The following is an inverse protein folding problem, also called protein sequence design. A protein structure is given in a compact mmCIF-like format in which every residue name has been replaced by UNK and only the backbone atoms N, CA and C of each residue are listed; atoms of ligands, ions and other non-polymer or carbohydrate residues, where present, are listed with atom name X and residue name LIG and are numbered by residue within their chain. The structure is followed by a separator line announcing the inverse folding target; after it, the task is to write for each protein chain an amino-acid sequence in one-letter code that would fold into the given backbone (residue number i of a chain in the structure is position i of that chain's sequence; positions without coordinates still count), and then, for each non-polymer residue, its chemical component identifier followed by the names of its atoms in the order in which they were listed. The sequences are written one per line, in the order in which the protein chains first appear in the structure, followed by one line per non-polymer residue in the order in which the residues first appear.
data_IF_708141483328
#
_entry.id   IF_708141483328
#
_cell.length_a   1.000
_cell.length_b   1.000
_cell.length_c   1.000
_cell.angle_alpha   90.00
_cell.angle_beta   90.00
_cell.angle_gamma   90.00
#
_symmetry.space_group_name_H-M   'P 1'
#
loop_
_entity.id
_entity.type
_entity.pdbx_description
1 polymer ?
#
# COMPACT_ATOMS: atom_id res chain seq x y z
N UNK A 1 35.96 -18.84 46.37
CA UNK A 1 34.38 -19.22 45.42
C UNK A 1 33.39 -17.99 45.94
N UNK A 2 33.14 -17.16 45.13
CA UNK A 2 32.06 -16.18 45.17
C UNK A 2 31.00 -16.28 44.09
N UNK A 3 30.35 -16.84 44.32
CA UNK A 3 28.99 -16.91 43.78
C UNK A 3 28.18 -15.71 43.20
N UNK A 4 28.61 -15.04 42.14
CA UNK A 4 27.96 -13.41 41.74
C UNK A 4 26.69 -14.16 41.38
N UNK A 5 25.41 -13.23 42.10
CA UNK A 5 24.16 -13.76 41.35
C UNK A 5 23.93 -12.88 40.52
N UNK A 6 23.21 -13.55 39.10
CA UNK A 6 22.76 -12.64 38.00
C UNK A 6 21.80 -11.88 38.69
N UNK A 7 21.27 -10.78 38.09
CA UNK A 7 19.89 -9.87 38.24
C UNK A 7 18.90 -10.61 37.03
N UNK A 8 17.86 -11.50 38.06
CA UNK A 8 16.21 -11.82 37.19
C UNK A 8 15.88 -10.22 36.75
N UNK A 9 16.09 -10.58 35.44
CA UNK A 9 15.44 -9.38 34.67
C UNK A 9 13.98 -10.06 34.55
N UNK A 10 12.83 -9.22 35.42
CA UNK A 10 11.77 -9.27 35.21
C UNK A 10 10.90 -8.21 33.62
N UNK A 11 10.99 -9.02 32.65
CA UNK A 11 10.68 -7.95 31.98
C UNK A 11 8.59 -8.05 31.64
N UNK A 12 8.15 -7.40 32.58
CA UNK A 12 6.57 -7.02 32.95
C UNK A 12 6.16 -6.06 31.76
N UNK A 13 5.32 -6.90 30.47
CA UNK A 13 4.98 -6.80 29.58
C UNK A 13 3.70 -5.23 29.97
N UNK A 14 4.06 -4.52 29.70
CA UNK A 14 3.37 -3.43 29.67
C UNK A 14 2.40 -3.46 28.43
N UNK A 15 1.44 -4.11 28.66
CA UNK A 15 0.17 -3.58 27.52
C UNK A 15 -0.38 -2.45 28.24
N UNK A 16 0.21 -1.45 27.91
CA UNK A 16 -0.54 -0.01 27.92
C UNK A 16 -1.29 -0.54 26.59
N UNK A 17 -2.41 -0.95 27.25
CA UNK A 17 -3.77 -0.18 26.92
C UNK A 17 -3.92 1.55 25.89
N UNK A 18 -3.16 1.59 24.69
CA UNK A 18 -3.40 2.86 24.37
C UNK A 18 -4.59 3.30 24.20
N UNK A 19 -5.24 3.43 24.81
CA UNK A 19 -7.26 3.77 24.67
C UNK A 19 -6.85 5.09 23.90
N UNK A 20 -7.32 4.86 22.63
CA UNK A 20 -7.50 6.30 21.94
C UNK A 20 -7.99 7.07 22.46
N UNK A 21 -7.16 8.30 22.84
CA UNK A 21 -7.37 8.95 23.67
C UNK A 21 -8.74 10.09 22.84
N UNK A 22 -10.10 10.16 23.34
CA UNK A 22 -11.01 10.56 22.75
C UNK A 22 -10.74 11.95 22.62
N UNK A 23 -11.07 12.45 21.57
CA UNK A 23 -10.74 13.98 20.57
C UNK A 23 -11.28 14.67 21.55
N UNK A 24 -10.50 16.03 21.70
CA UNK A 24 -11.17 16.87 22.93
C UNK A 24 -12.59 17.60 22.45
N UNK A 25 -13.43 17.83 23.47
CA UNK A 25 -14.76 18.25 23.00
C UNK A 25 -14.35 19.67 22.28
N UNK A 26 -14.91 20.05 20.92
CA UNK A 26 -14.78 21.54 20.09
C UNK A 26 -15.31 22.74 21.21
N UNK A 27 -14.31 23.37 21.52
CA UNK A 27 -14.57 24.75 21.98
C UNK A 27 -15.20 25.46 21.59
N UNK A 28 -16.03 25.36 20.29
CA UNK A 28 -16.91 25.77 19.62
C UNK A 28 -16.83 27.09 18.80
N UNK A 29 -15.75 27.59 18.87
CA UNK A 29 -15.17 29.23 18.64
C UNK A 29 -14.03 28.49 17.05
N UNK A 30 -14.52 29.87 16.34
CA UNK A 30 -13.84 29.49 14.88
C UNK A 30 -12.16 29.61 15.04
N UNK A 31 -11.30 29.13 14.13
CA UNK A 31 -9.85 29.09 13.82
C UNK A 31 -9.71 31.46 14.37
N UNK A 32 -10.24 32.02 13.62
CA UNK A 32 -10.29 33.51 14.12
C UNK A 32 -10.58 33.66 15.18
N UNK A 33 -11.32 33.38 16.26
CA UNK A 33 -11.70 33.91 17.74
C UNK A 33 -9.92 33.03 18.19
N UNK A 34 -9.56 31.66 17.91
CA UNK A 34 -8.50 31.23 18.59
C UNK A 34 -7.19 32.29 18.61
N UNK A 35 -7.15 33.04 17.29
CA UNK A 35 -6.32 33.62 17.00
C UNK A 35 -6.13 35.24 17.67
N UNK A 36 -7.52 35.22 17.50
CA UNK A 36 -7.56 36.80 18.14
C UNK A 36 -7.21 37.11 19.86
N UNK A 37 -7.88 35.34 20.34
CA UNK A 37 -7.87 35.25 21.67
C UNK A 37 -6.03 35.04 21.98
N UNK A 38 -5.65 35.01 21.37
CA UNK A 38 -3.70 34.71 21.77
C UNK A 38 -3.39 36.01 22.36
N UNK A 39 -2.74 35.74 23.66
CA UNK A 39 -1.61 36.88 24.32
C UNK A 39 -0.57 36.35 24.05
N UNK A 40 0.12 37.48 22.91
CA UNK A 40 1.34 37.98 22.78
C UNK A 40 2.16 37.73 24.24
N UNK A 41 3.67 37.35 24.26
CA UNK A 41 5.02 37.54 25.65
C UNK A 41 4.38 39.19 25.81
N UNK A 42 3.97 40.11 24.83
CA UNK A 42 4.66 41.46 24.85
C UNK A 42 2.50 42.48 25.44
N UNK A 43 1.95 40.66 25.58
CA UNK A 43 0.40 41.23 26.13
C UNK A 43 -0.55 42.32 25.03
N UNK A 44 -0.22 42.24 24.22
CA UNK A 44 -1.04 42.44 22.84
C UNK A 44 -1.67 40.76 22.38
N UNK A 45 -3.34 41.15 22.65
CA UNK A 45 -4.05 40.44 21.57
C UNK A 45 -3.81 39.95 20.14
N UNK A 46 -4.05 38.75 19.88
CA UNK A 46 -3.47 38.28 18.22
C UNK A 46 -2.21 38.27 17.77
N UNK A 47 -2.19 37.05 16.73
CA UNK A 47 -0.75 37.27 16.09
C UNK A 47 -0.55 38.25 15.21
N UNK A 48 0.34 38.66 15.32
CA UNK A 48 0.61 39.72 13.83
C UNK A 48 0.17 39.14 12.54
N UNK A 49 0.17 39.70 11.75
CA UNK A 49 0.06 38.62 10.32
C UNK A 49 1.15 38.42 9.61
N UNK A 50 2.25 39.08 9.76
CA UNK A 50 4.11 39.12 9.63
C UNK A 50 4.05 37.64 10.29
N UNK A 51 4.33 37.66 12.02
CA UNK A 51 4.08 36.38 12.48
C UNK A 51 3.55 35.15 11.66
N UNK A 52 2.36 35.48 11.72
CA UNK A 52 1.50 34.05 11.13
C UNK A 52 2.05 33.71 10.03
N UNK A 53 2.79 34.74 8.78
CA UNK A 53 3.01 33.85 7.72
C UNK A 53 4.30 33.64 7.63
N UNK A 54 4.95 34.05 8.80
CA UNK A 54 6.42 33.20 9.15
C UNK A 54 6.44 32.39 9.50
N UNK A 55 5.61 31.67 10.50
CA UNK A 55 5.38 30.58 11.18
C UNK A 55 5.01 29.61 10.12
N UNK A 56 3.60 30.05 9.29
CA UNK A 56 2.94 28.67 8.70
C UNK A 56 3.91 28.53 7.53
N UNK A 57 5.03 29.73 7.00
CA UNK A 57 5.40 29.60 6.06
C UNK A 57 4.40 29.61 4.24
N UNK A 58 3.41 30.36 4.86
CA UNK A 58 2.88 31.00 3.62
C UNK A 58 2.51 32.34 3.37
N UNK A 59 2.14 32.98 2.18
CA UNK A 59 2.05 34.28 1.81
C UNK A 59 0.81 35.06 2.81
N UNK A 60 0.95 36.31 3.03
CA UNK A 60 -0.18 36.81 3.50
C UNK A 60 -1.94 37.21 2.98
N UNK A 61 -1.84 36.88 1.56
CA UNK A 61 -2.74 36.54 0.29
C UNK A 61 -3.12 35.11 0.78
N UNK A 62 -2.46 34.20 0.91
CA UNK A 62 -2.88 32.79 1.26
C UNK A 62 -3.54 32.55 2.72
N UNK A 63 -2.88 33.20 3.43
CA UNK A 63 -3.72 33.23 4.80
C UNK A 63 -4.76 34.15 4.69
N UNK A 64 -5.65 35.08 3.99
CA UNK A 64 -6.46 35.63 3.68
C UNK A 64 -7.34 34.80 3.03
N UNK A 65 -7.27 33.72 2.20
CA UNK A 65 -7.72 32.80 2.00
C UNK A 65 -7.89 32.30 2.73
N UNK A 66 -7.20 30.92 3.47
CA UNK A 66 -7.46 30.38 4.66
C UNK A 66 -8.65 30.77 5.50
N UNK A 67 -8.45 32.00 6.30
CA UNK A 67 -8.97 32.02 7.23
C UNK A 67 -11.01 32.06 6.46
N UNK A 68 -10.78 32.43 5.56
CA UNK A 68 -12.24 31.99 4.62
C UNK A 68 -12.63 30.40 4.53
N UNK A 69 -11.73 29.63 4.06
CA UNK A 69 -11.08 28.25 3.99
C UNK A 69 -10.20 27.68 4.30
N UNK A 70 -10.38 26.95 5.46
CA UNK A 70 -9.55 26.69 6.40
C UNK A 70 -8.91 25.33 5.58
N UNK A 71 -9.78 25.00 5.16
CA UNK A 71 -9.38 23.48 4.01
C UNK A 71 -8.24 23.59 3.41
N UNK A 72 -8.15 24.49 3.04
CA UNK A 72 -6.43 24.70 2.16
C UNK A 72 -5.40 24.79 3.00
N UNK A 73 -5.50 25.13 4.14
CA UNK A 73 -4.21 24.75 5.21
C UNK A 73 -4.09 23.63 4.94
N UNK A 74 -2.42 22.82 5.24
CA UNK A 74 -1.74 22.10 5.43
C UNK A 74 -1.42 21.61 6.43
N UNK A 75 -1.80 20.35 6.65
CA UNK A 75 -1.48 19.94 8.24
C UNK A 75 -0.12 20.19 9.19
N UNK A 76 0.82 20.53 8.36
CA UNK A 76 2.15 21.36 8.79
C UNK A 76 2.11 22.73 9.22
N UNK A 77 0.98 23.23 8.63
CA UNK A 77 0.61 24.88 8.81
C UNK A 77 -0.43 24.57 9.96
N UNK A 78 -1.19 23.54 10.03
CA UNK A 78 -1.89 23.89 11.35
C UNK A 78 -1.24 23.54 12.39
N UNK A 79 -0.76 22.52 12.14
CA UNK A 79 0.49 22.29 13.87
C UNK A 79 1.36 23.29 14.01
N UNK A 80 2.10 24.08 13.06
CA UNK A 80 2.95 24.73 13.13
C UNK A 80 2.08 26.28 13.78
N UNK A 81 0.80 26.38 13.56
CA UNK A 81 0.15 27.56 14.15
C UNK A 81 0.02 26.91 15.80
N UNK A 82 -0.40 25.46 16.05
CA UNK A 82 -1.22 25.09 17.22
C UNK A 82 0.20 25.11 17.90
N UNK A 83 1.45 25.31 17.53
CA UNK A 83 2.12 25.25 18.41
C UNK A 83 3.03 26.68 19.39
N UNK A 84 2.57 27.69 17.44
CA UNK A 84 2.15 29.40 18.08
C UNK A 84 1.41 29.29 19.01
N UNK A 85 0.17 29.24 19.02
CA UNK A 85 -0.89 29.58 20.00
C UNK A 85 -1.10 28.66 21.32
N UNK A 86 -0.04 28.04 21.24
CA UNK A 86 0.24 27.39 22.88
C UNK A 86 -1.22 26.18 23.16
N UNK A 87 -1.93 26.01 21.71
CA UNK A 87 -2.71 25.00 21.49
C UNK A 87 -2.55 23.55 21.40
N UNK A 88 -3.43 22.29 21.72
CA UNK A 88 -3.06 21.39 21.12
C UNK A 88 -3.35 20.62 19.85
N UNK A 89 -2.20 20.00 19.07
CA UNK A 89 -2.84 19.69 17.56
C UNK A 89 -3.97 19.45 17.42
N UNK A 90 -4.84 18.44 18.18
CA UNK A 90 -6.07 18.20 18.61
C UNK A 90 -6.80 18.77 18.42
N UNK A 91 -6.56 19.92 19.43
CA UNK A 91 -7.84 20.77 19.36
C UNK A 91 -8.12 21.79 17.84
N UNK A 92 -6.89 22.36 17.55
CA UNK A 92 -6.43 22.76 16.26
C UNK A 92 -7.66 22.39 15.38
N UNK A 93 -7.16 20.85 14.96
CA UNK A 93 -7.77 20.45 13.54
C UNK A 93 -9.45 19.88 14.49
N UNK A 94 -10.04 19.62 15.77
CA UNK A 94 -11.31 20.02 15.59
C UNK A 94 -11.87 21.40 15.55
N UNK A 95 -11.21 22.20 15.56
CA UNK A 95 -12.15 23.57 15.09
C UNK A 95 -11.82 23.53 13.87
N UNK A 96 -11.13 23.54 13.21
CA UNK A 96 -10.97 23.95 11.76
C UNK A 96 -11.82 22.97 11.21
N UNK A 97 -12.12 21.78 11.29
CA UNK A 97 -13.14 20.86 10.85
C UNK A 97 -14.49 21.29 11.32
N UNK A 98 -15.15 21.62 12.64
CA UNK A 98 -16.47 22.01 13.28
C UNK A 98 -16.15 23.41 11.95
N UNK A 99 -15.62 24.47 12.07
CA UNK A 99 -15.69 25.48 10.86
C UNK A 99 -16.16 25.19 9.58
N UNK A 100 -15.53 24.06 8.97
CA UNK A 100 -16.00 23.47 7.78
C UNK A 100 -17.02 23.05 7.77
N UNK A 101 -17.18 22.18 8.58
CA UNK A 101 -19.03 21.57 8.70
C UNK A 101 -20.24 22.82 8.87
N UNK A 102 -19.45 24.06 9.66
CA UNK A 102 -20.67 24.85 9.74
C UNK A 102 -20.67 26.04 8.31
N UNK A 103 -19.50 25.90 7.84
CA UNK A 103 -19.37 26.52 6.18
C UNK A 103 -20.18 25.59 5.19
N UNK A 104 -19.95 24.64 4.93
CA UNK A 104 -20.98 23.67 4.22
C UNK A 104 -22.16 23.50 4.42
N UNK A 105 -22.61 23.55 6.03
CA UNK A 105 -23.97 24.05 6.43
C UNK A 105 -24.85 25.14 6.15
N UNK A 106 -23.72 26.36 6.13
CA UNK A 106 -24.41 27.31 5.56
C UNK A 106 -24.36 27.59 4.40
N UNK A 107 -23.35 27.23 3.33
CA UNK A 107 -23.59 26.87 1.65
C UNK A 107 -24.79 26.61 0.82
N UNK A 108 -25.30 25.80 1.91
CA UNK A 108 -26.48 24.37 1.26
C UNK A 108 -27.53 25.14 2.08
N UNK A 109 -28.42 26.37 1.01
CA UNK A 109 -29.76 26.65 1.93
C UNK A 109 -30.37 25.05 2.08
N UNK A 110 -31.46 25.38 2.75
CA UNK A 110 -32.23 24.02 3.72
C UNK A 110 -33.47 23.53 2.21
N UNK A 111 -32.83 23.36 1.42
CA UNK A 111 -33.37 22.69 -0.09
C UNK A 111 -34.95 22.94 0.74
N UNK A 112 -35.57 23.67 0.29
CA UNK A 112 -36.93 24.25 0.63
C UNK A 112 -37.73 23.13 0.67
N UNK A 113 -38.09 22.30 1.53
CA UNK A 113 -38.48 20.75 1.26
C UNK A 113 -40.14 21.87 1.34
N UNK A 114 -40.72 21.67 -0.33
CA UNK A 114 -41.93 22.33 -0.45
C UNK A 114 -43.01 21.77 0.51
N UNK A 115 -43.45 22.03 0.99
CA UNK A 115 -44.55 22.01 1.71
C UNK A 115 -45.51 20.56 1.15
N UNK A 116 -45.25 19.30 1.57
CA UNK A 116 -45.63 18.30 0.30
C UNK A 116 -47.25 18.38 0.77
N UNK A 117 -48.02 18.85 -0.53
CA UNK A 117 -49.15 19.47 -0.45
C UNK A 117 -49.93 17.97 -0.12
N UNK A 118 -50.45 18.02 0.97
CA UNK A 118 -51.30 16.70 1.43
C UNK A 118 -52.10 16.53 0.45
N UNK A 119 -51.97 15.89 -0.07
CA UNK A 119 -52.68 14.83 -1.56
C UNK A 119 -53.81 14.83 -0.76
N UNK A 120 -54.79 15.43 -0.58
CA UNK A 120 -56.48 15.18 -0.41
C UNK A 120 -56.49 13.43 -0.87
N UNK A 121 -56.51 12.52 0.09
CA UNK A 121 -57.14 10.85 -0.33
C UNK A 121 -58.59 10.98 -1.10
N UNK A 122 -58.31 10.68 -2.86
CA UNK A 122 -59.59 10.11 -3.19
C UNK A 122 -60.07 9.06 -2.71
N UNK A 123 -61.44 9.05 -2.36
CA UNK A 123 -62.35 8.29 -2.03
C UNK A 123 -61.92 6.11 -2.81
N UNK A 124 -61.89 5.46 -2.31
CA UNK A 124 -62.32 4.15 -3.04
C UNK A 124 -63.19 4.28 -3.88
N UNK A 125 -63.15 3.31 -4.84
CA UNK A 125 -64.03 2.91 -5.62
C UNK A 125 -64.21 0.84 -5.38
N UNK A 126 -64.89 0.40 -5.05
CA UNK A 126 -64.63 -1.18 -5.54
C UNK A 126 -64.76 -1.64 -7.27
N UNK A 127 -64.10 -2.99 -7.22
CA UNK A 127 -64.45 -4.03 -8.23
C UNK A 127 -64.79 -3.85 -9.22
N UNK A 128 -63.73 -4.77 -10.05
CA UNK A 128 -64.16 -5.60 -11.63
C UNK A 128 -62.54 -6.35 -11.74
N UNK A 129 -62.20 -7.66 -11.73
CA UNK A 129 -62.84 -8.89 -12.43
C UNK A 129 -62.41 -8.64 -14.29
N UNK A 130 -61.96 -9.79 -14.48
CA UNK A 130 -61.67 -10.23 -15.86
C UNK A 130 -60.06 -9.64 -16.59
N UNK A 131 -59.23 -10.32 -17.10
CA UNK A 131 -58.94 -12.09 -17.02
C UNK A 131 -58.36 -11.84 -18.68
N UNK A 132 -57.48 -12.88 -18.47
CA UNK A 132 -56.98 -13.27 -20.10
C UNK A 132 -55.85 -13.14 -20.55
N UNK A 133 -55.16 -14.46 -20.93
CA UNK A 133 -53.73 -14.36 -21.53
C UNK A 133 -53.03 -14.20 -22.47
N UNK A 134 -52.09 -15.40 -22.02
CA UNK A 134 -50.75 -15.79 -22.70
C UNK A 134 -50.76 -16.00 -23.99
N UNK A 135 -49.57 -15.76 -24.57
CA UNK A 135 -48.59 -16.63 -25.02
C UNK A 135 -47.07 -16.83 -25.29
N UNK A 136 -46.26 -17.27 -25.04
CA UNK A 136 -45.50 -18.69 -25.23
C UNK A 136 -44.64 -18.07 -26.30
N UNK A 137 -42.97 -18.44 -26.06
CA UNK A 137 -42.42 -19.33 -27.48
C UNK A 137 -40.83 -19.27 -26.54
N UNK A 138 -40.44 -20.54 -26.71
CA UNK A 138 -39.34 -21.11 -26.55
C UNK A 138 -38.50 -21.42 -27.73
N UNK A 139 -37.46 -21.47 -28.05
CA UNK A 139 -36.77 -22.62 -28.10
C UNK A 139 -35.26 -22.99 -27.30
N UNK A 140 -35.17 -24.04 -26.89
CA UNK A 140 -34.20 -25.15 -27.49
C UNK A 140 -32.65 -24.39 -27.60
N UNK A 141 -31.41 -24.89 -26.81
CA UNK A 141 -30.79 -25.99 -27.58
C UNK A 141 -30.04 -26.00 -26.21
N UNK A 142 -29.95 -28.17 -26.14
CA UNK A 142 -28.80 -28.78 -26.30
C UNK A 142 -29.39 -29.64 -26.68
N UNK A 143 -28.06 -31.10 -26.93
CA UNK A 143 -27.24 -31.13 -26.54
C UNK A 143 -25.97 -31.75 -26.89
N UNK A 144 -24.45 -31.82 -26.25
CA UNK A 144 -24.37 -33.93 -26.27
C UNK A 144 -23.23 -34.01 -24.94
N UNK A 145 -23.46 -35.28 -24.29
CA UNK A 145 -23.07 -36.00 -23.75
C UNK A 145 -22.15 -37.09 -24.15
N UNK A 146 -20.74 -37.57 -24.16
CA UNK A 146 -20.67 -39.41 -24.16
C UNK A 146 -18.63 -38.95 -22.96
N UNK A 147 -18.34 -40.02 -23.10
CA UNK A 147 -18.50 -40.85 -21.96
C UNK A 147 -17.10 -41.52 -21.22
N UNK A 148 -17.48 -42.16 -19.86
CA UNK A 148 -16.60 -42.78 -19.14
C UNK A 148 -15.38 -43.61 -19.66
N UNK A 149 -14.21 -43.37 -19.13
CA UNK A 149 -13.38 -44.78 -19.24
C UNK A 149 -12.73 -44.78 -17.47
N UNK A 150 -12.93 -46.40 -16.73
CA UNK A 150 -12.91 -46.71 -16.13
C UNK A 150 -11.57 -47.56 -16.05
N UNK A 151 -10.89 -47.51 -14.64
CA UNK A 151 -10.17 -48.56 -13.86
C UNK A 151 -8.73 -48.04 -14.25
N UNK A 152 -7.99 -47.62 -13.11
CA UNK A 152 -7.11 -48.62 -12.39
C UNK A 152 -6.81 -48.13 -10.56
N UNK A 153 -7.22 -49.22 -9.92
CA UNK A 153 -6.89 -48.84 -8.21
C UNK A 153 -5.65 -49.27 -8.07
N UNK A 154 -4.94 -48.62 -7.45
CA UNK A 154 -3.67 -49.47 -6.60
C UNK A 154 -3.81 -49.29 -5.16
N UNK A 155 -2.89 -49.49 -4.20
CA UNK A 155 -3.48 -49.91 -2.58
C UNK A 155 -2.46 -49.10 -1.67
N UNK A 156 -3.16 -48.72 -0.82
CA UNK A 156 -3.24 -48.19 0.45
C UNK A 156 -1.50 -47.75 0.98
N UNK A 157 -0.63 -46.44 0.78
CA UNK A 157 0.63 -46.17 1.63
C UNK A 157 -0.21 -45.82 2.86
N UNK A 158 0.23 -45.88 4.01
CA UNK A 158 -0.43 -45.18 5.28
C UNK A 158 -0.15 -43.69 5.28
N UNK A 159 -0.84 -42.44 5.58
CA UNK A 159 -0.94 -41.12 5.61
C UNK A 159 0.29 -40.98 7.14
N UNK A 160 1.32 -40.95 7.04
CA UNK A 160 2.10 -39.62 8.21
C UNK A 160 1.43 -38.41 8.23
N UNK A 161 1.25 -38.10 9.35
CA UNK A 161 0.12 -36.91 9.78
C UNK A 161 1.26 -35.60 9.13
N UNK A 162 0.74 -34.90 8.26
CA UNK A 162 0.89 -34.00 7.60
C UNK A 162 -0.06 -32.73 8.08
N UNK A 163 1.63 -31.83 9.36
CA UNK A 163 0.34 -30.86 9.75
C UNK A 163 -0.31 -30.10 9.07
N UNK A 164 -1.39 -29.87 8.46
CA UNK A 164 -2.39 -28.46 7.86
C UNK A 164 -1.38 -27.55 8.10
N UNK A 165 -1.31 -26.98 7.06
CA UNK A 165 -1.34 -25.17 7.11
C UNK A 165 -1.96 -24.27 7.81
N UNK A 166 -2.17 -23.74 8.82
CA UNK A 166 -3.28 -23.16 8.96
C UNK A 166 -4.18 -22.07 8.10
N UNK A 167 -5.27 -21.93 8.24
CA UNK A 167 -6.36 -21.53 7.24
C UNK A 167 -6.32 -19.59 7.55
N UNK A 168 -4.96 -19.05 7.92
CA UNK A 168 -5.21 -17.40 8.15
C UNK A 168 -4.67 -16.48 6.90
N UNK A 169 -4.03 -16.91 5.97
CA UNK A 169 -4.10 -16.88 4.46
C UNK A 169 -5.55 -15.95 3.47
N UNK A 170 -6.29 -16.86 3.38
CA UNK A 170 -7.50 -16.54 3.34
C UNK A 170 -8.39 -15.62 4.15
N UNK A 171 -8.43 -15.15 5.08
CA UNK A 171 -9.02 -14.14 5.84
C UNK A 171 -8.44 -12.80 5.21
N UNK A 172 -6.94 -12.78 5.50
CA UNK A 172 -6.47 -11.42 4.56
C UNK A 172 -6.95 -11.08 3.91
N UNK A 173 -6.75 -12.06 2.69
CA UNK A 173 -7.28 -12.28 1.04
C UNK A 173 -8.49 -11.27 0.90
N UNK A 174 -9.78 -11.62 1.78
CA UNK A 174 -11.13 -10.79 1.72
C UNK A 174 -11.19 -9.95 2.35
N UNK A 175 -10.28 -8.98 3.37
CA UNK A 175 -9.99 -8.13 4.10
C UNK A 175 -9.83 -6.64 2.77
N UNK A 176 -9.10 -7.23 1.66
CA UNK A 176 -8.68 -6.42 1.22
C UNK A 176 -9.97 -6.14 0.24
N UNK A 177 -10.61 -6.38 0.03
CA UNK A 177 -11.62 -5.52 -0.52
C UNK A 177 -12.76 -4.44 0.31
N UNK A 178 -12.58 -4.40 1.33
CA UNK A 178 -13.40 -3.01 1.69
C UNK A 178 -11.83 -1.95 1.81
N UNK A 179 -11.16 -1.99 1.47
CA UNK A 179 -10.40 -0.29 1.88
C UNK A 179 -10.03 -0.01 0.50
N UNK A 180 -10.81 1.36 0.32
CA UNK A 180 -10.90 2.48 -0.20
C UNK A 180 -9.80 3.14 -0.49
N UNK A 181 -9.08 2.62 -1.31
CA UNK A 181 -7.67 3.57 -1.95
C UNK A 181 -8.26 5.40 -2.07
N UNK A 182 -7.82 6.43 -1.43
CA UNK A 182 -7.85 7.95 -1.83
C UNK A 182 -6.17 8.75 -1.69
N UNK A 183 -6.25 9.50 -3.11
CA UNK A 183 -5.47 10.18 -3.22
C UNK A 183 -5.21 10.95 -1.77
N UNK A 184 -4.01 11.45 -1.79
CA UNK A 184 -3.77 12.33 -0.37
C UNK A 184 -4.27 13.84 -0.39
N UNK A 185 -4.48 14.08 -2.17
CA UNK A 185 -4.97 15.36 -2.40
C UNK A 185 -6.53 15.54 -2.52
N UNK A 186 -6.99 14.54 -2.23
CA UNK A 186 -8.63 14.48 -2.17
C UNK A 186 -8.69 13.70 -0.59
N UNK A 187 -8.03 13.72 0.16
CA UNK A 187 -8.26 12.87 1.55
C UNK A 187 -8.31 14.46 2.29
N UNK A 188 -9.68 14.41 2.78
CA UNK A 188 -10.45 14.94 4.44
C UNK A 188 -9.55 15.58 4.93
N UNK A 189 -9.17 16.41 5.88
CA UNK A 189 -8.47 16.60 7.22
C UNK A 189 -8.55 16.02 8.10
N UNK A 190 -9.72 14.95 8.41
CA UNK A 190 -9.81 14.10 9.48
C UNK A 190 -8.48 12.52 8.80
N UNK A 191 -9.03 12.29 7.49
CA UNK A 191 -8.21 11.36 7.34
C UNK A 191 -6.82 11.76 7.59
N UNK A 192 -6.06 12.56 6.82
CA UNK A 192 -4.83 13.11 6.65
C UNK A 192 -4.59 13.06 8.45
N UNK A 193 -5.55 13.97 9.24
CA UNK A 193 -4.66 13.60 10.54
C UNK A 193 -4.56 12.08 11.57
N UNK A 194 -5.68 10.79 10.95
CA UNK A 194 -5.43 9.79 11.20
C UNK A 194 -4.22 8.91 10.30
N UNK A 195 -4.29 9.40 9.24
CA UNK A 195 -3.06 8.76 8.74
C UNK A 195 -1.56 9.31 9.19
N UNK A 196 -1.48 10.43 10.08
CA UNK A 196 -0.06 10.87 10.92
C UNK A 196 -0.06 10.18 11.74
N UNK A 197 -1.20 10.01 12.43
CA UNK A 197 -1.38 9.66 13.94
C UNK A 197 -0.60 7.82 13.50
N UNK A 198 -0.98 7.24 12.49
CA UNK A 198 -0.89 5.62 12.30
C UNK A 198 0.37 5.69 12.03
N UNK A 199 0.59 6.54 10.90
CA UNK A 199 2.87 6.97 10.60
C UNK A 199 3.63 6.98 11.78
N UNK A 200 3.03 7.77 12.56
CA UNK A 200 3.99 7.91 14.18
C UNK A 200 3.80 6.52 14.71
N UNK A 201 2.32 6.28 15.12
CA UNK A 201 2.50 4.91 15.60
C UNK A 201 3.11 3.79 15.00
N UNK A 202 3.41 3.55 13.51
CA UNK A 202 4.33 2.67 13.20
C UNK A 202 5.91 2.89 13.21
N UNK A 203 5.88 3.84 13.24
CA UNK A 203 7.50 4.44 13.14
C UNK A 203 8.07 4.98 14.01
N UNK A 204 7.23 4.77 15.73
CA UNK A 204 7.81 5.25 17.06
C UNK A 204 8.86 4.46 17.72
N UNK A 205 9.26 3.35 17.19
CA UNK A 205 10.19 2.99 17.20
C UNK A 205 11.83 3.05 17.07
N UNK A 206 11.59 3.92 15.12
CA UNK A 206 12.41 4.42 14.98
C UNK A 206 12.96 5.96 14.90
N UNK A 207 12.10 6.44 15.48
CA UNK A 207 12.72 8.32 15.94
C UNK A 207 12.37 8.82 17.22
N UNK A 208 13.61 9.27 17.58
CA UNK A 208 13.57 10.01 19.06
C UNK A 208 12.03 10.97 18.98
N UNK A 209 11.73 11.72 20.07
CA UNK A 209 10.41 12.65 19.85
C UNK A 209 10.27 13.65 18.68
N UNK A 210 10.16 13.36 17.69
CA UNK A 210 10.19 14.49 16.50
C UNK A 210 8.90 15.73 16.96
N UNK A 211 8.80 16.89 16.29
CA UNK A 211 7.56 17.42 16.70
C UNK A 211 6.48 17.11 15.36
N UNK A 212 5.66 17.58 15.60
CA UNK A 212 4.33 17.03 14.86
C UNK A 212 3.92 17.44 13.58
N UNK A 213 4.40 18.64 13.99
CA UNK A 213 4.78 19.92 12.57
C UNK A 213 5.54 19.32 11.38
N UNK A 214 7.15 18.37 12.10
CA UNK A 214 8.09 18.04 10.82
C UNK A 214 7.27 16.92 10.53
N UNK A 215 6.36 15.95 11.32
CA UNK A 215 5.91 14.65 10.30
C UNK A 215 4.66 15.18 9.80
N UNK A 216 3.91 16.21 9.85
CA UNK A 216 2.81 16.34 9.05
C UNK A 216 3.70 17.51 8.17
N UNK A 217 4.76 18.11 8.22
CA UNK A 217 5.62 18.49 6.94
C UNK A 217 6.07 17.87 5.78
N UNK A 218 6.61 16.19 6.85
CA UNK A 218 7.20 15.28 6.17
C UNK A 218 6.06 14.30 5.01
N UNK A 219 4.96 14.15 5.65
CA UNK A 219 3.09 13.40 4.91
C UNK A 219 3.29 14.20 3.95
N UNK A 220 2.98 16.13 3.96
CA UNK A 220 2.47 17.04 2.89
C UNK A 220 3.27 16.95 1.84
N UNK A 221 4.85 16.78 1.90
CA UNK A 221 5.96 16.89 1.12
C UNK A 221 5.62 15.38 0.15
N UNK A 222 5.16 13.99 1.02
CA UNK A 222 5.47 12.76 0.05
C UNK A 222 3.78 12.85 -0.84
N UNK A 223 2.85 13.45 -0.37
CA UNK A 223 1.32 12.82 -0.28
C UNK A 223 1.04 11.18 -0.84
N UNK A 224 1.28 10.64 0.31
CA UNK A 224 1.00 9.51 -0.34
C UNK A 224 -0.39 8.83 0.09
N UNK A 225 -0.69 7.98 -1.13
CA UNK A 225 -2.04 7.52 -0.96
C UNK A 225 -2.23 6.81 0.06
N UNK A 226 -3.65 7.19 0.21
CA UNK A 226 -4.33 7.00 1.75
C UNK A 226 -5.55 5.37 1.67
N UNK A 227 -5.52 4.37 2.40
CA UNK A 227 -5.99 3.71 2.72
C UNK A 227 -7.00 3.61 3.60
N UNK A 228 -8.29 3.67 3.42
CA UNK A 228 -9.21 4.03 4.25
C UNK A 228 -10.51 2.70 3.97
N UNK A 229 -10.23 2.11 5.73
CA UNK A 229 -11.20 0.82 5.89
C UNK A 229 -12.97 1.53 6.16
N UNK A 230 -13.71 0.67 4.96
CA UNK A 230 -15.13 1.63 5.00
C UNK A 230 -15.99 1.22 6.14
N UNK A 231 -15.70 -0.23 7.02
CA UNK A 231 -16.67 -0.96 7.27
C UNK A 231 -15.98 -0.15 9.02
N UNK A 232 -16.88 -0.11 9.86
CA UNK A 232 -16.34 0.56 11.64
C UNK A 232 -15.59 1.79 11.53
N UNK A 233 -15.03 1.61 12.70
CA UNK A 233 -14.37 3.19 13.12
C UNK A 233 -13.34 3.44 11.72
N UNK A 234 -13.14 4.33 10.82
CA UNK A 234 -12.58 4.30 9.79
C UNK A 234 -11.28 5.03 10.20
N UNK A 235 -10.80 3.46 9.70
CA UNK A 235 -9.22 3.26 10.19
C UNK A 235 -8.09 4.11 8.62
N UNK A 236 -7.33 4.62 9.17
CA UNK A 236 -6.48 5.41 8.17
C UNK A 236 -4.99 4.87 7.77
N UNK A 237 -4.92 4.02 7.42
CA UNK A 237 -3.44 3.06 6.82
C UNK A 237 -2.52 3.44 5.30
N UNK A 238 -1.52 3.61 5.84
CA UNK A 238 0.09 4.06 4.91
C UNK A 238 -0.04 2.50 3.82
N UNK A 239 0.21 2.60 3.00
CA UNK A 239 0.61 1.57 2.23
C UNK A 239 2.47 1.20 2.82
N UNK A 240 2.58 -0.22 3.05
CA UNK A 240 4.47 -0.20 3.30
C UNK A 240 4.93 0.72 2.47
N UNK A 241 5.18 0.57 1.03
CA UNK A 241 6.20 1.44 0.77
C UNK A 241 6.18 2.82 0.88
N UNK A 242 5.26 3.39 0.95
CA UNK A 242 4.65 4.88 1.70
C UNK A 242 5.10 5.04 3.02
N UNK A 243 5.11 4.34 4.01
CA UNK A 243 5.85 4.08 5.23
C UNK A 243 7.39 4.05 4.89
N UNK A 244 7.65 2.83 4.18
CA UNK A 244 9.13 3.10 4.08
C UNK A 244 9.93 4.83 3.48
N UNK A 245 9.13 5.46 2.07
CA UNK A 245 9.22 6.80 1.91
C UNK A 245 9.44 7.82 2.84
N UNK A 246 8.12 7.30 3.59
CA UNK A 246 8.42 8.72 4.62
C UNK A 246 9.67 8.67 6.18
N UNK A 247 9.96 6.98 6.34
CA UNK A 247 11.21 7.22 7.05
C UNK A 247 11.94 7.60 6.75
N UNK A 248 12.41 7.38 4.90
CA UNK A 248 13.36 7.74 4.38
C UNK A 248 13.47 9.15 4.27
N UNK A 249 12.62 9.54 3.92
CA UNK A 249 12.43 11.35 3.82
C UNK A 249 12.78 11.90 5.13
N UNK A 250 11.55 11.86 6.35
CA UNK A 250 12.30 11.85 7.70
C UNK A 250 13.98 11.60 8.16
N UNK A 251 14.27 10.60 7.84
CA UNK A 251 15.21 9.94 8.19
C UNK A 251 17.14 11.42 7.45
N UNK A 252 16.17 11.75 6.34
CA UNK A 252 17.41 12.81 5.90
C UNK A 252 16.79 14.33 6.44
N UNK A 253 15.96 14.65 6.87
CA UNK A 253 15.73 15.80 7.76
C UNK A 253 16.85 16.11 8.93
N UNK A 254 17.40 17.71 8.69
CA UNK A 254 18.12 17.90 9.46
C UNK A 254 17.85 18.31 11.30
N UNK A 255 16.43 18.27 11.60
CA UNK A 255 16.09 17.97 12.54
C UNK A 255 16.09 16.77 13.65
N UNK A 256 16.58 15.37 12.48
CA UNK A 256 16.91 14.54 13.75
C UNK A 256 18.87 14.31 13.98
N UNK A 257 19.04 14.08 15.14
CA UNK A 257 20.31 13.62 15.53
C UNK A 257 20.39 12.38 14.23
N UNK A 258 21.56 11.93 14.42
CA UNK A 258 21.95 11.22 13.35
C UNK A 258 21.60 10.11 14.02
N UNK A 259 20.28 9.27 12.72
CA UNK A 259 20.14 7.88 12.97
C UNK A 259 21.06 6.45 12.99
N UNK A 260 20.77 5.66 13.27
CA UNK A 260 21.77 4.55 12.59
C UNK A 260 20.60 3.65 11.39
N UNK A 261 19.61 4.43 10.93
CA UNK A 261 18.99 3.62 9.80
C UNK A 261 19.97 3.55 8.61
N UNK A 262 19.61 3.23 7.81
CA UNK A 262 20.43 3.14 6.20
C UNK A 262 19.36 3.97 5.73
N UNK A 263 19.71 5.02 5.79
CA UNK A 263 19.78 6.44 4.64
C UNK A 263 20.47 6.22 3.40
N UNK A 264 19.03 6.07 2.35
CA UNK A 264 19.93 5.61 1.19
C UNK A 264 19.88 7.53 0.59
N UNK A 265 20.89 7.90 -0.26
CA UNK A 265 21.23 8.69 -0.67
C UNK A 265 20.42 8.91 -2.36
N UNK A 266 20.53 10.30 -2.88
CA UNK A 266 20.22 10.41 -4.18
C UNK A 266 20.86 9.77 -5.11
N UNK A 267 22.50 9.68 -4.89
CA UNK A 267 23.53 9.08 -5.92
C UNK A 267 23.03 7.44 -5.92
N UNK A 268 22.90 6.89 -4.64
CA UNK A 268 22.40 5.47 -4.52
C UNK A 268 20.98 5.28 -5.19
N UNK A 269 19.90 5.96 -5.27
CA UNK A 269 18.77 5.82 -6.20
C UNK A 269 19.66 6.11 -8.11
N UNK A 270 19.84 6.74 -8.05
CA UNK A 270 20.33 7.14 -9.13
C UNK A 270 21.41 6.00 -9.85
N UNK A 271 22.34 4.96 -9.01
CA UNK A 271 22.58 3.45 -9.22
C UNK A 271 22.07 2.32 -9.34
N UNK A 272 21.16 2.61 -8.51
CA UNK A 272 19.54 1.58 -8.02
C UNK A 272 18.92 1.54 -9.38
N UNK A 273 18.70 2.64 -10.31
CA UNK A 273 18.03 2.70 -11.42
C UNK A 273 18.87 2.35 -12.62
N UNK A 274 19.70 2.78 -12.67
CA UNK A 274 20.99 2.33 -13.78
C UNK A 274 20.73 1.22 -13.68
N UNK A 275 21.24 0.14 -12.52
CA UNK A 275 21.34 -1.48 -12.46
C UNK A 275 20.12 -2.01 -12.66
N UNK A 276 19.16 -1.35 -12.44
CA UNK A 276 17.55 -1.75 -12.98
C UNK A 276 17.41 -2.21 -14.10
N UNK A 277 17.93 -0.97 -15.09
CA UNK A 277 18.28 -0.50 -16.34
C UNK A 277 18.94 -1.70 -17.23
N UNK A 278 19.76 -2.66 -16.61
CA UNK A 278 20.80 -3.36 -16.77
C UNK A 278 20.15 -4.66 -16.75
N UNK A 279 19.68 -4.65 -15.66
CA UNK A 279 19.02 -5.96 -15.45
C UNK A 279 17.86 -6.28 -16.05
N UNK A 280 16.96 -5.02 -16.80
CA UNK A 280 15.96 -5.47 -17.41
C UNK A 280 16.47 -5.47 -19.00
N UNK A 281 17.37 -4.56 -19.38
CA UNK A 281 18.04 -5.38 -21.01
C UNK A 281 18.89 -6.10 -20.97
N UNK A 282 19.18 -6.90 -19.44
CA UNK A 282 19.56 -8.53 -19.27
C UNK A 282 18.31 -9.46 -19.62
N UNK A 283 17.46 -9.40 -19.33
CA UNK A 283 16.16 -10.30 -19.16
C UNK A 283 15.44 -10.27 -20.83
N UNK A 284 15.82 -8.90 -21.22
CA UNK A 284 14.99 -8.97 -23.04
C UNK A 284 16.46 -9.60 -23.75
N UNK A 285 17.98 -9.51 -23.16
CA UNK A 285 18.75 -10.42 -23.93
C UNK A 285 18.52 -11.70 -23.58
N UNK A 286 18.31 -12.63 -22.76
CA UNK A 286 18.05 -13.73 -22.35
C UNK A 286 17.11 -14.29 -23.62
N UNK A 287 16.11 -13.51 -24.28
CA UNK A 287 15.24 -13.92 -25.28
C UNK A 287 15.85 -14.40 -26.44
N UNK A 288 17.18 -13.46 -26.94
CA UNK A 288 18.13 -13.26 -27.58
C UNK A 288 18.98 -14.77 -27.95
N UNK A 289 19.42 -15.37 -26.55
CA UNK A 289 20.29 -16.39 -25.77
C UNK A 289 19.30 -17.47 -26.23
N UNK A 290 18.18 -17.64 -25.91
CA UNK A 290 17.32 -18.57 -26.34
C UNK A 290 17.16 -18.81 -28.08
N UNK A 291 17.26 -18.08 -28.78
CA UNK A 291 16.99 -18.42 -29.71
C UNK A 291 18.61 -18.27 -30.97
N UNK A 292 19.32 -18.32 -30.17
CA UNK A 292 20.62 -18.38 -30.27
C UNK A 292 22.01 -18.82 -29.13
N UNK A 293 21.78 -19.67 -28.46
CA UNK A 293 22.72 -20.12 -27.59
C UNK A 293 24.12 -20.06 -27.62
N UNK A 294 24.42 -20.30 -29.12
CA UNK A 294 26.17 -20.03 -29.36
C UNK A 294 26.53 -18.58 -29.96
N UNK A 295 25.39 -17.78 -29.88
CA UNK A 295 26.00 -16.74 -30.56
C UNK A 295 26.99 -15.98 -29.38
N UNK A 296 26.93 -16.44 -28.11
CA UNK A 296 27.25 -15.26 -27.05
C UNK A 296 28.25 -16.27 -26.66
N UNK A 297 29.44 -15.90 -25.95
CA UNK A 297 30.42 -16.43 -24.88
C UNK A 297 30.26 -16.61 -23.97
N UNK A 298 30.70 -17.61 -23.22
CA UNK A 298 30.54 -17.67 -21.82
C UNK A 298 30.91 -16.74 -20.77
N UNK A 299 31.52 -15.79 -20.90
CA UNK A 299 31.54 -14.57 -20.05
C UNK A 299 30.36 -13.60 -20.46
N UNK A 300 30.20 -13.37 -21.47
CA UNK A 300 28.70 -12.27 -21.97
C UNK A 300 27.45 -13.30 -21.11
N UNK A 301 27.15 -14.69 -21.57
CA UNK A 301 26.24 -15.04 -20.68
C UNK A 301 26.05 -14.92 -19.26
N UNK A 302 27.03 -15.46 -18.82
CA UNK A 302 27.44 -15.14 -17.16
C UNK A 302 26.90 -13.74 -16.76
N UNK A 303 27.76 -12.38 -17.49
CA UNK A 303 26.94 -11.43 -16.73
C UNK A 303 25.58 -10.85 -17.30
N UNK A 304 25.23 -11.64 -18.26
CA UNK A 304 23.16 -11.61 -18.77
C UNK A 304 22.66 -12.21 -17.83
N UNK A 305 22.80 -13.24 -17.16
CA UNK A 305 22.46 -14.08 -16.30
C UNK A 305 22.34 -13.65 -14.90
N UNK A 306 23.67 -13.06 -14.21
CA UNK A 306 23.69 -12.34 -13.20
C UNK A 306 22.60 -11.24 -13.08
N UNK A 307 22.98 -10.02 -14.05
CA UNK A 307 22.15 -9.34 -14.41
C UNK A 307 20.17 -9.21 -14.50
N UNK A 308 20.11 -10.42 -15.40
CA UNK A 308 18.58 -10.36 -15.29
C UNK A 308 18.27 -11.41 -13.83
N UNK A 309 19.23 -12.32 -13.42
CA UNK A 309 18.90 -12.45 -11.95
C UNK A 309 18.03 -11.00 -10.69
N UNK A 310 18.80 -10.14 -11.08
CA UNK A 310 18.16 -9.20 -10.44
C UNK A 310 18.77 -8.99 -9.02
N UNK A 311 18.97 -7.46 -8.36
CA UNK A 311 19.92 -7.46 -6.65
C UNK A 311 18.70 -6.62 -6.07
N UNK A 312 18.47 -7.51 -4.58
CA UNK A 312 17.72 -6.92 -3.86
C UNK A 312 17.78 -5.82 -3.39
N UNK A 313 19.13 -5.12 -3.18
CA UNK A 313 19.60 -3.83 -2.93
C UNK A 313 18.83 -3.06 -4.02
N UNK A 314 18.90 -3.33 -4.84
CA UNK A 314 18.57 -2.31 -6.10
C UNK A 314 16.71 -1.84 -5.76
N UNK A 315 15.95 -3.03 -5.85
CA UNK A 315 14.90 -3.48 -5.79
C UNK A 315 14.24 -2.33 -4.31
N UNK A 316 15.08 -2.77 -3.01
CA UNK A 316 15.36 -1.75 -1.51
C UNK A 316 15.60 -0.35 -1.94
N UNK A 317 16.25 -0.15 -2.73
CA UNK A 317 16.59 1.62 -2.90
C UNK A 317 15.08 2.08 -3.89
N UNK A 318 15.15 1.40 -4.64
CA UNK A 318 13.90 2.00 -5.70
C UNK A 318 12.80 2.20 -4.95
N UNK A 319 12.26 0.80 -4.06
CA UNK A 319 11.17 0.95 -2.75
C UNK A 319 11.50 2.32 -1.91
N UNK A 320 12.56 2.05 -1.56
CA UNK A 320 12.78 3.47 -0.81
C UNK A 320 12.25 4.89 -0.91
N UNK A 321 12.37 5.09 -2.41
CA UNK A 321 12.01 6.20 -2.49
C UNK A 321 10.72 6.04 -3.52
N UNK A 322 9.81 5.15 -3.90
CA UNK A 322 8.67 4.86 -4.48
C UNK A 322 8.40 4.60 -5.95
N UNK A 323 9.95 4.21 -6.44
CA UNK A 323 10.09 3.94 -7.56
C UNK A 323 9.76 2.24 -7.41
N UNK A 324 9.70 1.80 -8.46
CA UNK A 324 9.16 0.06 -9.29
C UNK A 324 9.87 -0.51 -10.25
N UNK A 325 10.85 -1.27 -10.04
CA UNK A 325 11.28 -1.32 -11.54
C UNK A 325 10.56 -1.99 -12.62
N UNK A 326 9.31 -2.50 -12.11
CA UNK A 326 7.80 -2.60 -12.97
C UNK A 326 7.41 -0.90 -13.86
N UNK A 327 7.47 -0.13 -13.65
CA UNK A 327 7.48 0.82 -13.70
C UNK A 327 8.41 2.17 -14.84
N UNK A 328 9.83 1.58 -14.44
CA UNK A 328 11.14 1.78 -14.97
C UNK A 328 11.35 1.63 -16.77
N UNK A 329 11.27 2.80 -17.37
CA UNK A 329 11.02 3.00 -19.07
C UNK A 329 10.06 2.54 -19.67
N UNK A 330 9.31 2.63 -19.44
CA UNK A 330 7.81 1.78 -20.19
C UNK A 330 6.50 3.10 -20.06
N UNK A 331 6.85 4.05 -20.15
CA UNK A 331 6.31 5.36 -20.37
C UNK A 331 5.39 4.90 -19.12
N UNK A 332 5.22 4.77 -18.16
CA UNK A 332 3.89 4.30 -17.42
C UNK A 332 3.00 2.85 -17.09
N UNK A 333 3.15 1.91 -18.05
CA UNK A 333 2.53 0.92 -18.24
C UNK A 333 3.37 -0.22 -17.45
N UNK A 334 3.07 -0.80 -16.25
CA UNK A 334 3.78 -1.74 -15.62
C UNK A 334 4.02 -2.87 -16.58
N UNK A 335 5.46 -3.42 -16.64
CA UNK A 335 5.67 -4.78 -17.08
C UNK A 335 5.05 -5.46 -16.23
N UNK A 336 5.09 -7.06 -16.95
CA UNK A 336 4.47 -7.70 -16.27
C UNK A 336 5.62 -8.85 -15.35
N UNK A 337 4.71 -8.95 -14.10
CA UNK A 337 5.97 -9.59 -12.31
C UNK A 337 6.69 -10.84 -13.34
N UNK A 338 6.07 -11.52 -14.44
CA UNK A 338 6.48 -12.62 -14.69
C UNK A 338 7.92 -12.38 -15.27
N UNK A 339 8.16 -11.20 -16.28
CA UNK A 339 9.30 -10.44 -16.97
C UNK A 339 10.13 -9.43 -16.34
N UNK A 340 10.15 -9.37 -14.53
CA UNK A 340 10.85 -8.79 -13.94
C UNK A 340 12.41 -9.43 -13.74
N UNK A 341 13.24 -8.59 -13.55
CA UNK A 341 14.42 -9.12 -13.01
C UNK A 341 14.25 -9.95 -11.94
N UNK A 342 14.94 -11.16 -12.13
CA UNK A 342 14.69 -12.02 -10.72
C UNK A 342 13.46 -13.02 -10.66
N UNK A 343 12.40 -12.74 -10.89
CA UNK A 343 11.35 -13.42 -11.43
C UNK A 343 11.42 -14.72 -11.40
N UNK A 344 10.37 -15.51 -10.79
CA UNK A 344 10.02 -16.79 -10.80
C UNK A 344 10.03 -17.63 -12.54
N UNK A 345 9.52 -16.55 -13.21
CA UNK A 345 9.88 -16.83 -14.44
C UNK A 345 11.55 -16.57 -15.26
N UNK A 346 11.56 -15.92 -15.11
CA UNK A 346 12.95 -15.27 -15.44
C UNK A 346 14.59 -16.08 -14.62
N UNK A 347 14.10 -16.73 -13.32
CA UNK A 347 14.89 -17.93 -13.04
C UNK A 347 14.58 -18.83 -13.74
N UNK A 348 13.42 -19.78 -13.86
CA UNK A 348 13.36 -20.79 -14.63
C UNK A 348 14.02 -20.85 -16.05
N UNK A 349 14.00 -19.68 -16.64
CA UNK A 349 14.89 -19.22 -17.65
C UNK A 349 16.58 -19.37 -18.02
N UNK A 350 17.14 -18.49 -16.94
CA UNK A 350 18.47 -19.10 -16.88
C UNK A 350 18.45 -20.53 -16.52
N UNK A 351 18.01 -20.86 -15.68
CA UNK A 351 18.00 -22.31 -14.92
C UNK A 351 18.40 -23.03 -16.10
N UNK A 352 17.00 -23.44 -17.44
CA UNK A 352 17.25 -24.05 -18.56
C UNK A 352 18.24 -23.54 -19.24
N UNK A 353 18.39 -22.26 -19.25
CA UNK A 353 20.00 -22.21 -20.60
C UNK A 353 21.26 -22.51 -20.01
N UNK A 354 21.55 -22.01 -18.66
CA UNK A 354 22.65 -22.96 -18.52
C UNK A 354 22.38 -24.57 -17.87
N UNK A 355 21.01 -25.17 -18.40
CA UNK A 355 21.49 -26.75 -18.45
C UNK A 355 21.11 -27.60 -20.21
N UNK A 356 22.02 -26.71 -21.21
CA UNK A 356 21.32 -27.04 -22.41
C UNK A 356 21.00 -28.54 -22.86
N UNK A 357 21.33 -29.24 -22.46
CA UNK A 357 21.20 -30.95 -22.60
C UNK A 357 22.18 -31.63 -21.53
N UNK A 358 21.17 -31.97 -20.70
CA UNK A 358 21.70 -32.94 -19.39
C UNK A 358 21.51 -32.26 -18.16
N UNK A 359 20.74 -31.79 -17.60
CA UNK A 359 20.58 -31.05 -16.49
C UNK A 359 20.85 -31.70 -14.76
N UNK A 360 21.34 -31.34 -14.12
CA UNK A 360 21.35 -32.97 -12.79
C UNK A 360 20.32 -33.29 -12.53
N UNK A 361 20.74 -34.71 -13.61
CA UNK A 361 19.65 -35.75 -13.35
C UNK A 361 18.94 -36.51 -14.58
N UNK A 362 19.27 -35.68 -15.25
CA UNK A 362 19.54 -36.43 -16.53
C UNK A 362 20.50 -37.27 -16.80
N UNK A 363 21.18 -37.81 -15.97
CA UNK A 363 21.93 -39.17 -16.27
C UNK A 363 21.31 -39.94 -18.05
N UNK A 364 22.55 -39.33 -19.21
CA UNK A 364 22.03 -40.07 -20.26
C UNK A 364 22.35 -41.71 -20.26
N UNK A 365 20.87 -42.77 -19.92
CA UNK A 365 21.59 -43.95 -19.76
C UNK A 365 22.08 -43.79 -20.79
N UNK A 366 23.41 -45.11 -20.68
CA UNK A 366 24.42 -45.10 -21.92
C UNK A 366 23.12 -45.84 -23.10
N UNK A 367 23.34 -45.25 -24.51
CA UNK A 367 22.47 -45.62 -25.35
C UNK A 367 22.45 -47.12 -25.34
N UNK A 368 20.98 -47.54 -24.73
CA UNK A 368 20.83 -48.21 -25.15
C UNK A 368 21.25 -49.66 -26.20
N UNK A 369 22.26 -50.44 -25.35
CA UNK A 369 22.88 -51.33 -26.82
C UNK A 369 21.74 -51.79 -27.53
N UNK A 370 21.97 -51.56 -28.86
CA UNK A 370 20.95 -52.26 -29.87
C UNK A 370 20.16 -53.77 -29.26
N UNK A 371 19.40 -53.66 -28.99
CA UNK A 371 18.47 -55.27 -28.76
C UNK A 371 19.03 -56.32 -29.82
N UNK A 372 20.01 -57.09 -29.46
CA UNK A 372 20.68 -57.96 -30.27
C UNK A 372 19.03 -58.92 -30.95
N UNK A 373 18.93 -59.42 -32.62
CA UNK A 373 18.17 -60.03 -32.79
C UNK A 373 17.13 -61.25 -31.83
N UNK A 374 16.03 -60.71 -31.27
CA UNK A 374 15.22 -61.68 -30.93
C UNK A 374 15.70 -62.99 -31.09
N UNK A 375 15.72 -64.22 -30.53
CA UNK A 375 16.04 -65.47 -30.58
C UNK A 375 14.17 -66.00 -30.79
N UNK A 376 13.91 -65.89 -31.98
CA UNK A 376 12.72 -67.03 -31.90
C UNK A 376 12.36 -68.08 -31.07
N UNK A 377 11.30 -67.87 -31.03
CA UNK A 377 10.83 -69.33 -30.24
C UNK A 377 11.04 -70.68 -30.90
N UNK A 378 12.30 -71.48 -29.75
CA UNK A 378 12.21 -72.57 -30.71
C UNK A 378 10.58 -73.33 -30.50
N UNK A 379 10.07 -73.73 -31.88
CA UNK A 379 8.79 -75.06 -32.22
C UNK A 379 9.96 -76.03 -31.49
N UNK A 380 8.85 -76.71 -30.59
CA UNK A 380 8.77 -77.78 -29.98
C UNK A 380 7.58 -78.54 -30.90
N UNK A 381 8.02 -79.54 -31.36
CA UNK A 381 7.70 -81.33 -31.69
C UNK A 381 6.09 -80.89 -32.08
#
# INVERSE_FOLDING_TARGET
MSSESLPENTSRSQDKNISLHRLPKPNGGTLQELITRHINPDGTPGLPVRELTEALQVSAETLQVARRQPENLSLASLFSLAERLGVTPGEIVVTVFDQIRRQRQASHPPTTVQPRRQRSRPATPEAALNGGLVPEVAPDTTPDLVPANEVEQTPLTAPTPVSQPQPQTEADAFAEDLALKVAYANATLPQRAHALASAQQALSGHFPPLSLAAWAKALDALQPDLWVETEGEPQVTLEHPALEQLLQHLARSKELPKLELTVYSPESLLMARRLAYYSCWAVEALTEIERNPSAYGHCVRDLIFRLASGHSTEQEVLRAFGESIATLNTNGEPRSDDELPGSTSVQARIFRLNWPNGGPGSFRLPPRPPLGPQAGPLGTA
#
